data_IF_834677913712
#
_entry.id   IF_834677913712
#
_cell.length_a   1.000
_cell.length_b   1.000
_cell.length_c   1.000
_cell.angle_alpha   90.00
_cell.angle_beta   90.00
_cell.angle_gamma   90.00
#
_symmetry.space_group_name_H-M   'P 1'
#
loop_
_entity.id
_entity.type
_entity.pdbx_description
1 polymer ?
#
# COMPACT_ATOMS: atom_id res chain seq x y z
N UNK A 1 37.94 -1.25 -13.14
CA UNK A 1 37.10 -0.92 -12.04
C UNK A 1 36.26 -2.38 -11.32
N UNK A 2 36.69 -2.58 -10.04
CA UNK A 2 36.10 -3.78 -9.66
C UNK A 2 34.85 -3.46 -9.31
N UNK A 3 33.87 -4.57 -9.76
CA UNK A 3 32.62 -4.50 -8.49
C UNK A 3 32.40 -5.18 -7.24
N UNK A 4 32.09 -4.16 -6.50
CA UNK A 4 32.02 -4.53 -5.20
C UNK A 4 30.39 -5.18 -4.34
N UNK A 5 30.41 -5.90 -4.08
CA UNK A 5 29.16 -6.41 -2.71
C UNK A 5 28.81 -5.36 -2.36
N UNK A 6 27.78 -4.53 -1.96
CA UNK A 6 26.99 -3.82 -1.24
C UNK A 6 27.22 -4.28 -0.12
N UNK A 7 27.48 -3.57 1.33
CA UNK A 7 27.10 -4.16 3.02
C UNK A 7 25.39 -4.02 2.77
N UNK A 8 24.44 -5.12 3.57
CA UNK A 8 23.50 -4.95 3.73
C UNK A 8 22.52 -3.89 4.12
N UNK A 9 23.35 -3.18 4.83
CA UNK A 9 22.97 -1.61 5.56
C UNK A 9 22.82 -0.83 4.51
N UNK A 10 23.74 -0.69 3.51
CA UNK A 10 23.90 0.58 2.28
C UNK A 10 22.86 -0.39 1.28
N UNK A 11 22.75 -1.91 1.20
CA UNK A 11 21.82 -2.16 0.36
C UNK A 11 20.11 -1.96 1.02
N UNK A 12 20.06 -2.05 2.01
CA UNK A 12 18.54 -1.72 3.02
C UNK A 12 18.46 -0.19 3.37
N UNK A 13 19.56 0.68 2.93
CA UNK A 13 19.21 2.08 2.57
C UNK A 13 19.11 2.29 1.01
N UNK A 14 19.78 2.14 -0.02
CA UNK A 14 19.23 2.17 -1.20
C UNK A 14 17.67 1.80 -1.46
N UNK A 15 17.83 0.79 -0.91
CA UNK A 15 16.12 -0.31 -0.98
C UNK A 15 15.54 1.04 -0.33
N UNK A 16 15.86 1.04 1.03
CA UNK A 16 14.99 2.57 1.95
C UNK A 16 14.70 3.76 0.92
N UNK A 17 15.74 4.18 -0.43
CA UNK A 17 16.26 5.43 -1.06
C UNK A 17 15.01 5.22 -2.23
N UNK A 18 15.06 3.90 -2.65
CA UNK A 18 14.01 4.09 -3.89
C UNK A 18 12.57 3.57 -2.98
N UNK A 19 12.74 3.16 -2.12
CA UNK A 19 11.06 2.85 -1.35
C UNK A 19 11.48 3.90 -0.22
N UNK A 20 11.33 5.25 -0.76
CA UNK A 20 11.17 6.66 -0.14
C UNK A 20 9.93 6.71 -0.23
N UNK A 21 8.85 5.92 0.79
CA UNK A 21 7.28 6.52 0.85
C UNK A 21 7.37 7.70 0.65
N UNK A 22 6.34 8.08 -0.36
CA UNK A 22 6.42 9.67 -0.38
C UNK A 22 4.66 9.56 0.21
N UNK A 23 4.62 10.98 0.96
CA UNK A 23 3.10 11.30 1.25
C UNK A 23 2.13 10.52 0.32
N UNK A 24 2.53 11.13 -1.03
CA UNK A 24 1.33 10.09 -2.71
C UNK A 24 1.64 9.21 -2.60
N UNK A 25 2.64 8.18 -2.14
CA UNK A 25 2.44 6.44 -1.97
C UNK A 25 1.63 6.20 -1.15
N UNK A 26 1.33 6.67 -0.06
CA UNK A 26 0.30 6.23 0.86
C UNK A 26 -1.03 6.81 0.39
N UNK A 27 -0.99 7.93 0.00
CA UNK A 27 -2.68 8.54 -0.69
C UNK A 27 -2.69 7.13 -1.57
N UNK A 28 -2.32 6.86 -2.93
CA UNK A 28 -2.33 6.10 -3.71
C UNK A 28 -2.92 4.45 -3.03
N UNK A 29 -1.75 3.94 -2.30
CA UNK A 29 -2.01 2.89 -1.68
C UNK A 29 -3.30 2.33 -1.12
N UNK A 30 -4.26 3.61 -0.38
CA UNK A 30 -5.23 4.03 -0.05
C UNK A 30 -6.60 4.45 -0.28
N UNK A 31 -6.58 4.91 -1.60
CA UNK A 31 -7.06 4.94 -2.63
C UNK A 31 -7.60 4.17 -3.16
N UNK A 32 -6.39 3.03 -3.68
CA UNK A 32 -6.98 2.13 -4.25
C UNK A 32 -7.87 0.69 -3.71
N UNK A 33 -7.24 1.03 -2.68
CA UNK A 33 -7.99 0.18 -1.39
C UNK A 33 -10.01 0.65 -1.64
N UNK A 34 -9.61 1.56 -1.30
CA UNK A 34 -10.98 2.34 -1.37
C UNK A 34 -11.97 1.77 -2.52
N UNK A 35 -11.18 2.05 -3.60
CA UNK A 35 -12.09 2.01 -5.57
C UNK A 35 -11.88 0.36 -4.59
N UNK A 36 -11.11 -0.32 -4.85
CA UNK A 36 -11.66 -1.90 -4.50
C UNK A 36 -12.51 -2.57 -3.87
N UNK A 37 -12.48 -1.54 -2.61
CA UNK A 37 -13.94 -1.38 -1.32
C UNK A 37 -15.17 -1.42 -2.13
N UNK A 38 -15.18 -0.55 -3.47
CA UNK A 38 -16.15 -0.42 -4.23
C UNK A 38 -17.01 1.03 -3.68
N UNK A 39 -16.08 1.71 -2.88
CA UNK A 39 -16.94 2.90 -2.31
C UNK A 39 -17.30 4.11 -3.32
N UNK A 40 -18.25 4.58 -3.51
CA UNK A 40 -18.68 5.87 -4.30
C UNK A 40 -18.38 7.49 -4.15
N UNK A 41 -18.34 7.50 -2.46
CA UNK A 41 -17.80 8.46 -2.19
C UNK A 41 -16.40 8.05 -1.02
N UNK A 42 -15.08 9.34 -1.62
CA UNK A 42 -13.93 8.99 -1.03
C UNK A 42 -13.63 10.54 -0.27
N UNK A 43 -13.69 10.63 1.06
CA UNK A 43 -13.28 11.83 1.37
C UNK A 43 -11.38 11.91 2.02
N UNK A 44 -10.78 12.79 1.53
CA UNK A 44 -9.40 12.74 1.69
C UNK A 44 -9.15 14.50 2.49
N UNK A 45 -8.11 13.61 3.50
CA UNK A 45 -7.72 14.92 4.38
C UNK A 45 -6.24 15.06 4.66
N UNK A 46 -5.63 16.04 4.09
CA UNK A 46 -4.46 16.54 4.29
C UNK A 46 -3.43 16.99 4.63
N UNK A 47 -2.29 17.20 5.77
CA UNK A 47 -2.41 18.37 6.44
C UNK A 47 -0.83 18.08 6.55
N UNK A 48 -0.09 19.49 6.56
CA UNK A 48 1.43 19.41 6.11
C UNK A 48 1.72 18.56 5.25
N UNK A 49 1.39 18.63 3.89
CA UNK A 49 1.74 17.82 2.66
C UNK A 49 1.86 16.28 3.02
N UNK A 50 0.93 15.94 4.49
CA UNK A 50 0.60 14.35 4.37
C UNK A 50 1.72 14.13 5.53
N UNK A 51 2.97 15.09 5.68
CA UNK A 51 3.71 14.90 7.48
C UNK A 51 3.45 14.90 8.44
N UNK A 52 2.18 15.46 8.75
CA UNK A 52 1.18 15.26 9.48
C UNK A 52 0.49 14.75 10.21
N UNK A 53 -0.64 14.55 9.00
CA UNK A 53 -1.29 13.48 8.89
C UNK A 53 -1.93 12.98 7.19
N UNK A 54 -2.56 12.17 7.24
CA UNK A 54 -3.14 11.48 5.51
C UNK A 54 -4.22 10.89 6.28
N UNK A 55 -5.56 11.14 6.06
CA UNK A 55 -6.54 10.75 6.46
C UNK A 55 -7.34 10.46 5.20
N UNK A 56 -8.10 9.28 5.27
CA UNK A 56 -8.63 8.36 3.83
C UNK A 56 -9.97 8.14 4.52
N UNK A 57 -11.33 8.15 4.10
CA UNK A 57 -12.34 7.92 4.39
C UNK A 57 -13.61 7.65 3.20
N UNK A 58 -13.62 6.57 3.20
CA UNK A 58 -14.54 5.99 2.08
C UNK A 58 -16.08 5.21 2.30
N UNK A 59 -16.91 5.30 1.50
CA UNK A 59 -17.88 4.61 2.22
C UNK A 59 -18.15 2.81 1.39
N UNK A 60 -17.40 2.53 1.55
CA UNK A 60 -16.85 0.90 0.74
C UNK A 60 -17.45 -0.02 1.69
N UNK A 61 -17.31 -1.21 1.37
CA UNK A 61 -17.97 -2.49 2.01
C UNK A 61 -16.78 -2.42 3.16
N UNK A 62 -16.18 -2.08 3.68
CA UNK A 62 -15.42 -2.16 5.05
C UNK A 62 -14.61 -3.37 5.07
N UNK A 63 -14.17 -3.56 6.10
CA UNK A 63 -13.22 -5.03 6.52
C UNK A 63 -14.04 -5.59 8.27
N UNK A 64 -14.22 -7.06 8.06
CA UNK A 64 -15.27 -7.22 8.97
C UNK A 64 -14.03 -7.36 10.32
N UNK A 65 -15.12 -7.42 11.45
CA UNK A 65 -14.53 -7.27 12.68
C UNK A 65 -13.03 -8.01 13.00
N UNK A 66 -13.65 -9.18 12.37
CA UNK A 66 -12.74 -10.45 13.14
C UNK A 66 -11.70 -10.60 12.17
N UNK A 67 -11.83 -10.33 10.90
CA UNK A 67 -10.83 -9.55 9.90
C UNK A 67 -9.80 -8.62 10.43
N UNK A 68 -10.05 -7.90 10.75
CA UNK A 68 -8.95 -6.68 11.44
C UNK A 68 -7.61 -7.45 11.45
N UNK A 69 -7.46 -8.10 12.76
CA UNK A 69 -5.80 -8.28 12.15
C UNK A 69 -5.20 -9.38 11.13
N UNK A 70 -6.30 -10.07 10.76
CA UNK A 70 -5.59 -9.99 9.63
C UNK A 70 -5.07 -9.35 8.21
N UNK A 71 -5.82 -8.16 8.32
CA UNK A 71 -5.82 -6.87 6.96
C UNK A 71 -4.86 -6.18 7.55
N UNK A 72 -4.08 -6.66 8.54
CA UNK A 72 -2.69 -5.93 8.91
C UNK A 72 -1.18 -6.58 8.57
N UNK A 73 -1.47 -7.97 8.63
CA UNK A 73 -0.17 -9.08 8.50
C UNK A 73 -0.01 -9.31 6.93
N UNK A 74 1.53 -9.20 7.09
CA UNK A 74 2.27 -9.40 5.73
C UNK A 74 1.80 -10.36 4.94
N UNK A 75 1.71 -10.30 3.40
CA UNK A 75 1.35 -11.59 2.55
C UNK A 75 -0.38 -12.47 2.86
N UNK A 76 -1.31 -10.99 3.46
CA UNK A 76 -2.96 -11.42 3.40
C UNK A 76 -3.45 -10.49 2.40
N UNK A 77 -3.90 -11.00 2.11
CA UNK A 77 -5.13 -10.39 0.65
C UNK A 77 -6.50 -10.75 0.90
N UNK A 78 -7.46 -9.68 0.49
CA UNK A 78 -8.73 -10.65 -0.08
C UNK A 78 -8.75 -10.58 -1.61
N UNK A 79 -8.20 -9.69 -2.13
CA UNK A 79 -7.97 -9.98 -3.89
C UNK A 79 -7.22 -10.95 -4.69
N UNK A 80 -6.33 -11.76 -3.91
CA UNK A 80 -5.72 -13.28 -4.85
C UNK A 80 -6.07 -14.75 -4.01
N UNK A 81 -6.27 -15.37 -4.55
CA UNK A 81 -5.81 -16.43 -3.70
C UNK A 81 -5.07 -17.89 -4.47
N UNK A 82 -4.87 -17.01 -5.46
CA UNK A 82 -4.25 -18.36 -6.60
C UNK A 82 -3.18 -18.00 -7.44
N UNK A 83 -1.69 -18.43 -7.86
CA UNK A 83 -0.78 -18.12 -8.67
C UNK A 83 -1.40 -17.41 -10.10
N UNK A 84 -2.59 -18.27 -10.32
CA UNK A 84 -3.04 -17.56 -11.49
C UNK A 84 -4.19 -16.56 -11.72
N UNK A 85 -4.49 -15.90 -10.48
CA UNK A 85 -5.14 -15.02 -10.12
C UNK A 85 -4.18 -13.71 -10.55
N UNK A 86 -2.90 -13.94 -10.21
CA UNK A 86 -1.78 -12.67 -10.42
C UNK A 86 -1.51 -12.66 -11.92
N UNK A 87 -1.65 -13.76 -12.76
CA UNK A 87 -1.28 -13.48 -13.79
C UNK A 87 -2.47 -12.91 -14.62
N UNK A 88 -3.70 -12.50 -14.33
CA UNK A 88 -4.90 -12.70 -14.76
C UNK A 88 -5.10 -10.60 -14.04
N UNK A 89 -4.31 -9.92 -13.40
CA UNK A 89 -4.35 -8.63 -12.88
C UNK A 89 -4.13 -7.93 -14.14
N UNK A 90 -4.94 -7.23 -14.53
CA UNK A 90 -5.12 -6.22 -16.06
C UNK A 90 -4.62 -5.03 -16.11
N UNK A 91 -4.63 -4.28 -14.97
CA UNK A 91 -4.05 -3.26 -14.75
C UNK A 91 -3.98 -3.02 -13.11
N UNK A 92 -3.42 -2.12 -13.01
CA UNK A 92 -2.97 -1.41 -11.42
C UNK A 92 -3.21 0.05 -11.59
#
# INVERSE_FOLDING_TARGET
MSINILSEQLASQIAAGEVVERPYSVVKELLENAIDAGAEAINIDIREGGRKSIQIADDGCGIPADEIETAFLRHATSKLQTVDDLAAIRTL
#
